data_IF_888915480092
#
_entry.id   IF_888915480092
#
_cell.length_a   1.000
_cell.length_b   1.000
_cell.length_c   1.000
_cell.angle_alpha   90.00
_cell.angle_beta   90.00
_cell.angle_gamma   90.00
#
_symmetry.space_group_name_H-M   'P 1'
#
loop_
_entity.id
_entity.type
_entity.pdbx_description
1 polymer ?
#
# COMPACT_ATOMS: atom_id res chain seq x y z
N UNK A 1 -3.51 20.47 -30.71
CA UNK A 1 -1.95 21.39 -30.96
C UNK A 1 -1.89 22.95 -30.85
N UNK A 2 -3.59 23.19 -31.52
CA UNK A 2 -3.61 24.82 -31.69
C UNK A 2 -3.96 25.07 -30.10
N UNK A 3 -4.84 24.54 -29.16
CA UNK A 3 -5.06 24.92 -27.85
C UNK A 3 -4.00 25.32 -27.12
N UNK A 4 -2.68 24.50 -27.04
CA UNK A 4 -2.15 24.85 -26.15
C UNK A 4 -0.83 26.11 -26.53
N UNK A 5 -1.22 26.28 -27.88
CA UNK A 5 -0.23 27.27 -28.01
C UNK A 5 -1.14 28.89 -27.24
N UNK A 6 -1.95 28.94 -27.83
CA UNK A 6 -3.38 29.85 -27.45
C UNK A 6 -3.35 30.57 -25.84
N UNK A 7 -3.31 28.65 -25.40
CA UNK A 7 -3.07 28.75 -23.73
C UNK A 7 -1.64 29.20 -22.92
N UNK A 8 -1.04 29.22 -24.19
CA UNK A 8 0.61 29.38 -23.18
C UNK A 8 0.67 31.27 -23.56
N UNK A 9 0.03 31.82 -24.89
CA UNK A 9 -0.02 32.75 -25.43
C UNK A 9 -0.79 34.39 -24.41
N UNK A 10 -1.92 33.39 -24.00
CA UNK A 10 -2.58 34.18 -22.86
C UNK A 10 -2.40 33.95 -21.30
N UNK A 11 -1.98 33.19 -20.94
CA UNK A 11 -1.08 33.32 -19.30
C UNK A 11 0.25 32.81 -19.51
N UNK A 12 1.24 33.75 -20.26
CA UNK A 12 2.39 33.77 -20.39
C UNK A 12 3.18 31.82 -20.59
N UNK A 13 4.65 32.04 -19.83
CA UNK A 13 4.92 31.06 -19.82
C UNK A 13 5.09 30.37 -18.55
N UNK A 14 3.63 30.16 -18.31
CA UNK A 14 3.10 29.18 -17.06
C UNK A 14 3.08 27.74 -17.44
N UNK A 15 3.49 26.86 -16.96
CA UNK A 15 3.04 25.43 -17.53
C UNK A 15 1.85 25.03 -17.71
N UNK A 16 0.93 25.22 -18.59
CA UNK A 16 -0.41 24.66 -18.58
C UNK A 16 -0.57 22.96 -19.40
N UNK A 17 -1.35 22.51 -17.98
CA UNK A 17 -1.69 21.03 -17.84
C UNK A 17 -2.99 21.01 -18.47
N UNK A 18 -3.05 20.34 -19.72
CA UNK A 18 -4.11 19.60 -20.43
C UNK A 18 -4.69 18.71 -20.10
N UNK A 19 -6.03 18.31 -19.12
CA UNK A 19 -6.23 17.02 -19.46
C UNK A 19 -7.05 16.07 -20.39
N UNK A 20 -6.01 15.32 -21.20
CA UNK A 20 -6.45 14.31 -22.05
C UNK A 20 -7.12 13.20 -21.68
N UNK A 21 -8.06 12.85 -22.65
CA UNK A 21 -9.19 11.73 -22.06
C UNK A 21 -8.21 10.47 -23.23
N UNK A 22 -8.03 9.52 -22.71
CA UNK A 22 -7.85 7.82 -23.17
C UNK A 22 -8.93 7.72 -24.09
N UNK A 23 -8.77 7.73 -25.81
CA UNK A 23 -9.85 7.53 -26.56
C UNK A 23 -10.37 6.18 -26.60
N UNK A 24 -9.52 5.37 -26.63
CA UNK A 24 -9.50 3.60 -25.84
C UNK A 24 -8.58 3.33 -24.81
N UNK A 25 -9.09 2.30 -23.60
CA UNK A 25 -8.49 1.88 -22.82
C UNK A 25 -9.04 0.20 -22.82
N UNK A 26 -8.21 -0.46 -22.80
CA UNK A 26 -8.02 -1.85 -22.83
C UNK A 26 -7.84 -2.19 -21.05
N UNK A 27 -8.42 -2.73 -20.24
CA UNK A 27 -7.82 -3.00 -18.95
C UNK A 27 -8.90 -4.85 -18.56
N UNK A 28 -7.47 -6.10 -18.14
CA UNK A 28 -7.85 -7.05 -17.82
C UNK A 28 -7.04 -7.55 -16.78
N UNK A 29 -7.52 -8.14 -15.93
CA UNK A 29 -6.87 -8.70 -14.88
C UNK A 29 -7.39 -10.02 -14.19
N UNK A 30 -6.42 -10.15 -12.90
CA UNK A 30 -6.84 -11.82 -12.10
C UNK A 30 -6.53 -10.88 -10.84
N UNK A 31 -7.64 -11.08 -10.04
CA UNK A 31 -7.54 -11.08 -8.76
C UNK A 31 -7.71 -12.50 -7.60
N UNK A 32 -6.76 -12.70 -7.27
CA UNK A 32 -7.09 -14.28 -6.31
C UNK A 32 -6.78 -13.95 -4.91
N UNK A 33 -7.37 -14.43 -3.86
CA UNK A 33 -7.23 -14.45 -2.69
C UNK A 33 -7.05 -15.48 -1.86
N UNK A 34 -6.69 -15.95 -0.52
CA UNK A 34 -6.38 -17.11 0.29
C UNK A 34 -6.81 -16.63 2.02
N UNK A 35 -7.24 -17.40 2.52
CA UNK A 35 -7.10 -17.41 3.79
C UNK A 35 -7.57 -18.90 4.63
N UNK A 36 -6.62 -18.99 5.25
CA UNK A 36 -6.09 -20.33 6.05
C UNK A 36 -6.16 -20.24 7.72
N UNK A 37 -6.47 -20.77 8.09
CA UNK A 37 -6.25 -21.03 9.87
C UNK A 37 -5.53 -22.19 9.80
N UNK A 38 -4.18 -21.89 10.31
CA UNK A 38 -3.35 -23.18 10.09
C UNK A 38 -3.45 -24.08 11.77
N UNK A 39 -3.73 -23.74 13.07
CA UNK A 39 -4.56 -24.01 14.38
C UNK A 39 -3.06 -23.44 14.92
N UNK A 40 -3.37 -23.31 16.07
CA UNK A 40 -2.35 -22.47 17.62
C UNK A 40 -2.52 -21.52 17.50
N UNK A 41 -3.50 -20.75 16.79
CA UNK A 41 -3.76 -19.24 17.05
C UNK A 41 -3.15 -18.66 15.49
N UNK A 42 -2.69 -19.07 14.52
CA UNK A 42 -2.16 -18.47 13.38
C UNK A 42 -3.31 -18.78 12.69
N UNK A 43 -3.48 -17.66 11.82
CA UNK A 43 -4.08 -17.23 10.78
C UNK A 43 -2.84 -16.53 9.86
N UNK A 44 -3.09 -16.93 8.28
CA UNK A 44 -2.81 -16.33 7.21
C UNK A 44 -3.30 -16.48 5.86
N UNK A 45 -3.28 -14.94 5.50
CA UNK A 45 -3.90 -14.54 4.32
C UNK A 45 -3.02 -14.08 3.37
N UNK A 46 -3.59 -14.05 2.68
CA UNK A 46 -2.77 -13.42 0.98
C UNK A 46 -3.43 -13.09 -0.15
N UNK A 47 -3.67 -11.75 -0.85
CA UNK A 47 -3.77 -11.67 -2.10
C UNK A 47 -2.74 -11.80 -3.21
N UNK A 48 -2.93 -11.96 -4.28
CA UNK A 48 -2.30 -11.39 -5.46
C UNK A 48 -3.64 -10.35 -6.70
N UNK A 49 -2.74 -9.74 -7.47
CA UNK A 49 -3.80 -9.12 -8.37
C UNK A 49 -2.56 -9.16 -9.44
N UNK A 50 -3.11 -9.55 -10.52
CA UNK A 50 -2.32 -9.53 -11.58
C UNK A 50 -3.43 -8.07 -12.85
N UNK A 51 -2.94 -6.71 -12.87
CA UNK A 51 -3.50 -5.93 -13.94
C UNK A 51 -2.91 -5.97 -15.66
N UNK A 52 -3.61 -5.75 -16.43
CA UNK A 52 -3.18 -5.66 -17.65
C UNK A 52 -3.91 -4.73 -18.43
N UNK A 53 -3.02 -3.40 -18.41
CA UNK A 53 -3.43 -2.44 -19.27
C UNK A 53 -2.76 -1.65 -20.27
N UNK A 54 -3.71 -1.26 -20.92
CA UNK A 54 -3.41 -1.34 -21.91
C UNK A 54 -4.07 0.70 -22.74
N UNK A 55 -3.47 1.43 -22.95
CA UNK A 55 -3.87 2.53 -23.48
C UNK A 55 -3.51 2.21 -25.77
N UNK A 56 -4.70 2.26 -26.09
CA UNK A 56 -5.12 1.68 -27.50
C UNK A 56 -4.24 2.41 -28.13
N UNK A 57 -4.23 3.96 -28.39
CA UNK A 57 -3.77 4.84 -29.37
C UNK A 57 -1.95 4.35 -29.15
N UNK A 58 -1.79 4.46 -28.17
CA UNK A 58 -0.35 4.57 -27.60
C UNK A 58 0.36 3.17 -27.61
N UNK A 59 -0.06 2.40 -27.36
CA UNK A 59 0.10 0.87 -27.61
C UNK A 59 1.17 0.48 -25.94
N UNK A 60 1.02 1.19 -25.61
CA UNK A 60 1.47 0.94 -23.86
C UNK A 60 0.48 1.20 -22.66
N UNK A 61 0.98 0.67 -21.53
CA UNK A 61 0.36 0.43 -20.20
C UNK A 61 -0.57 2.25 -19.88
N UNK A 62 -1.80 2.03 -19.55
CA UNK A 62 -2.20 3.12 -18.49
C UNK A 62 -1.33 3.40 -17.48
N UNK A 63 -1.11 5.16 -17.82
CA UNK A 63 -0.40 6.01 -16.46
C UNK A 63 -0.60 5.80 -15.63
N UNK A 64 0.58 5.60 -14.72
CA UNK A 64 0.56 5.01 -13.47
C UNK A 64 0.26 3.59 -12.65
N UNK A 65 -0.12 2.84 -13.61
CA UNK A 65 -0.75 1.31 -13.73
C UNK A 65 0.68 0.55 -13.07
N UNK A 66 0.45 -0.59 -12.00
CA UNK A 66 1.33 -1.44 -11.47
C UNK A 66 0.62 -2.69 -11.97
N UNK A 67 1.53 -3.85 -12.89
CA UNK A 67 0.69 -4.45 -13.55
C UNK A 67 0.76 -6.12 -12.38
N UNK A 68 1.63 -6.36 -11.52
CA UNK A 68 1.21 -7.22 -10.28
C UNK A 68 1.59 -6.45 -8.64
N UNK A 69 0.47 -6.88 -8.23
CA UNK A 69 0.52 -6.58 -6.40
C UNK A 69 0.68 -7.74 -5.83
N UNK A 70 0.77 -7.77 -4.77
CA UNK A 70 1.16 -8.75 -3.93
C UNK A 70 0.79 -8.17 -2.15
N UNK A 71 0.18 -9.33 -1.51
CA UNK A 71 -0.32 -8.99 -0.14
C UNK A 71 -0.17 -9.88 0.96
N UNK A 72 0.48 -9.86 1.77
CA UNK A 72 0.20 -11.06 2.79
C UNK A 72 0.04 -10.33 4.48
N UNK A 73 -0.80 -11.27 5.36
CA UNK A 73 -0.83 -11.17 6.60
C UNK A 73 -0.93 -12.37 7.24
N UNK A 74 -0.06 -12.65 8.32
CA UNK A 74 0.09 -13.37 8.80
C UNK A 74 0.23 -12.94 10.19
N UNK A 75 -0.99 -13.62 11.22
CA UNK A 75 -1.73 -13.00 12.71
C UNK A 75 -1.35 -14.47 13.44
N UNK A 76 -0.86 -13.79 14.95
CA UNK A 76 -0.53 -15.21 15.54
C UNK A 76 -1.42 -14.47 17.00
N UNK A 77 -2.40 -15.31 17.65
CA UNK A 77 -2.95 -14.76 18.63
C UNK A 77 -3.28 -15.77 19.87
N UNK A 78 -3.08 -15.50 20.83
CA UNK A 78 -3.39 -16.57 22.18
C UNK A 78 -3.48 -15.91 23.39
N UNK A 79 -4.29 -16.74 24.20
CA UNK A 79 -5.07 -15.89 25.14
C UNK A 79 -4.76 -16.88 26.24
N UNK A 80 -4.06 -16.25 27.48
CA UNK A 80 -3.81 -17.18 29.05
C UNK A 80 -4.67 -16.56 29.69
N UNK A 81 -5.64 -17.42 30.45
CA UNK A 81 -6.35 -16.71 31.47
C UNK A 81 -6.84 -15.02 31.53
N UNK A 82 -6.05 -14.31 31.61
CA UNK A 82 -6.73 -12.86 31.37
C UNK A 82 -5.86 -12.00 31.18
N UNK A 83 -4.68 -12.51 30.36
CA UNK A 83 -4.02 -12.07 29.16
C UNK A 83 -3.98 -12.62 28.13
N UNK A 84 -4.11 -11.79 26.62
CA UNK A 84 -3.91 -11.89 25.38
C UNK A 84 -2.98 -11.23 24.34
N UNK A 85 -2.12 -11.95 23.85
CA UNK A 85 -1.45 -11.46 22.76
C UNK A 85 -1.70 -11.83 21.58
N UNK A 86 -1.62 -10.66 21.03
CA UNK A 86 -2.22 -10.75 19.11
C UNK A 86 -0.68 -10.31 18.33
N UNK A 87 -0.26 -10.72 17.54
CA UNK A 87 0.64 -10.42 16.67
C UNK A 87 0.91 -10.35 15.49
N UNK A 88 0.83 -9.04 14.30
CA UNK A 88 0.33 -9.15 13.25
C UNK A 88 1.76 -8.57 12.34
N UNK A 89 1.95 -9.48 11.08
CA UNK A 89 2.57 -8.95 10.52
C UNK A 89 2.01 -8.66 9.03
N UNK A 90 2.45 -7.91 8.90
CA UNK A 90 1.62 -7.44 7.22
C UNK A 90 2.73 -7.07 6.13
N UNK A 91 2.65 -7.42 4.41
CA UNK A 91 3.46 -7.60 3.88
C UNK A 91 3.51 -7.11 2.96
N UNK A 92 3.79 -6.01 1.75
CA UNK A 92 3.03 -5.78 0.60
C UNK A 92 3.99 -5.15 -0.33
N UNK A 93 3.59 -5.93 -1.82
CA UNK A 93 4.80 -6.16 -2.65
C UNK A 93 3.73 -5.40 -4.23
N UNK A 94 4.28 -4.18 -4.49
CA UNK A 94 4.25 -3.65 -5.89
C UNK A 94 5.07 -4.20 -6.90
N UNK A 95 4.78 -3.92 -7.63
CA UNK A 95 5.89 -4.32 -9.44
C UNK A 95 6.38 -2.89 -10.07
N UNK A 96 6.96 -2.45 -10.32
CA UNK A 96 7.24 -1.68 -10.79
C UNK A 96 5.86 -0.50 -11.73
N UNK A 97 5.41 1.01 -11.41
CA UNK A 97 5.01 1.37 -11.90
C UNK A 97 5.11 2.44 -13.14
N UNK A 98 4.32 2.18 -14.31
CA UNK A 98 4.57 2.75 -15.33
C UNK A 98 3.66 3.93 -14.87
N UNK A 99 4.94 4.59 -15.87
CA UNK A 99 4.33 6.49 -16.06
C UNK A 99 4.63 6.65 -17.19
N UNK A 100 3.70 7.63 -18.13
CA UNK A 100 4.17 8.02 -19.42
C UNK A 100 5.25 8.94 -19.45
N UNK A 101 5.44 10.11 -18.75
CA UNK A 101 6.39 11.11 -18.70
C UNK A 101 7.53 10.75 -18.11
N UNK A 102 7.43 9.94 -17.22
CA UNK A 102 9.13 9.26 -16.50
C UNK A 102 9.33 7.78 -16.46
N UNK A 103 8.84 7.14 -17.44
CA UNK A 103 8.82 6.22 -17.47
C UNK A 103 8.90 4.92 -16.06
N UNK A 104 9.25 3.63 -15.96
CA UNK A 104 8.74 3.25 -14.84
C UNK A 104 10.04 3.14 -13.53
N UNK A 105 8.92 3.29 -12.22
CA UNK A 105 9.02 3.99 -10.78
C UNK A 105 9.82 2.04 -10.77
N UNK A 106 10.60 2.03 -9.41
CA UNK A 106 11.42 0.77 -8.92
C UNK A 106 10.09 -0.16 -8.65
N UNK A 107 10.18 -1.13 -8.61
CA UNK A 107 9.46 -2.27 -7.86
C UNK A 107 9.39 -2.09 -6.27
N UNK A 108 9.06 -1.99 -5.28
CA UNK A 108 8.92 -2.51 -3.83
C UNK A 108 8.14 -2.74 -2.99
N UNK A 109 8.73 -3.43 -1.76
CA UNK A 109 8.02 -3.85 -0.63
C UNK A 109 7.97 -2.79 0.41
N UNK A 110 6.96 -3.26 1.42
CA UNK A 110 6.52 -2.68 2.72
C UNK A 110 6.14 -3.76 3.49
N UNK A 111 6.68 -3.55 4.85
CA UNK A 111 6.09 -4.80 5.89
C UNK A 111 5.93 -4.02 7.34
N UNK A 112 5.05 -3.94 7.68
CA UNK A 112 5.00 -3.72 9.00
C UNK A 112 4.47 -4.65 10.48
N UNK A 113 5.14 -4.64 11.52
CA UNK A 113 4.92 -5.07 12.85
C UNK A 113 3.92 -4.78 13.15
N UNK A 114 2.70 -5.48 13.98
CA UNK A 114 2.53 -4.70 15.24
C UNK A 114 2.04 -6.01 16.36
N UNK A 115 2.08 -5.07 17.40
CA UNK A 115 1.93 -6.42 18.74
C UNK A 115 0.58 -5.38 19.37
N UNK A 116 -0.55 -6.12 19.90
CA UNK A 116 -1.28 -5.36 20.93
C UNK A 116 -1.58 -6.55 21.92
N UNK A 117 -1.11 -6.15 22.71
CA UNK A 117 -1.30 -6.90 24.77
C UNK A 117 -3.13 -7.06 25.26
N UNK A 118 -3.57 -7.36 25.65
CA UNK A 118 -5.19 -7.21 26.38
C UNK A 118 -4.97 -7.85 27.76
N UNK A 119 -4.77 -7.04 28.60
CA UNK A 119 -5.05 -7.51 30.27
C UNK A 119 -6.36 -7.30 30.72
N UNK A 120 -7.02 -8.24 30.84
CA UNK A 120 -8.73 -8.56 31.05
C UNK A 120 -8.84 -8.78 32.36
N UNK A 121 -8.99 -7.27 33.75
CA UNK A 121 -8.65 -7.33 34.60
C UNK A 121 -10.61 -7.01 34.91
N UNK A 122 -10.83 -6.84 36.53
CA UNK A 122 -12.17 -7.57 36.91
C UNK A 122 -13.03 -5.84 35.93
N UNK A 123 -12.84 -4.83 36.52
CA UNK A 123 -13.46 -4.05 36.26
C UNK A 123 -12.90 -2.81 34.78
N UNK A 124 -11.82 -3.25 34.49
CA UNK A 124 -11.00 -2.65 33.25
C UNK A 124 -10.23 -3.94 32.64
N UNK A 125 -10.06 -3.80 31.02
CA UNK A 125 -9.34 -3.70 29.88
C UNK A 125 -8.00 -3.08 29.94
N UNK A 126 -7.11 -3.48 30.06
CA UNK A 126 -5.83 -2.46 29.43
C UNK A 126 -5.51 -3.29 28.23
N UNK A 127 -5.02 -1.82 27.24
CA UNK A 127 -4.84 -2.86 25.71
C UNK A 127 -3.55 -1.83 25.71
N UNK A 128 -2.23 -2.26 25.81
CA UNK A 128 -1.07 -1.88 25.22
C UNK A 128 -0.58 -2.02 24.10
N UNK A 129 -0.25 -1.47 23.36
CA UNK A 129 0.19 -1.98 21.94
C UNK A 129 1.37 -1.28 21.18
N UNK A 130 2.52 -1.53 19.96
CA UNK A 130 3.50 -1.40 19.33
C UNK A 130 3.37 -1.77 18.19
N UNK A 131 4.08 -1.62 17.43
CA UNK A 131 4.44 -1.33 16.13
C UNK A 131 5.54 -0.78 15.67
N UNK A 132 5.41 -1.34 14.63
CA UNK A 132 6.60 -0.85 13.49
C UNK A 132 6.08 -0.85 11.91
N UNK A 133 6.15 0.44 11.32
CA UNK A 133 5.66 0.40 9.53
C UNK A 133 7.03 0.65 9.08
N UNK A 134 6.99 0.18 7.95
CA UNK A 134 8.26 -0.31 7.02
C UNK A 134 9.33 -0.90 7.56
N UNK A 135 9.52 -2.25 7.95
CA UNK A 135 10.29 -2.62 8.90
C UNK A 135 11.59 -3.11 8.42
N UNK A 136 11.68 -2.95 6.93
CA UNK A 136 13.00 -2.84 6.24
C UNK A 136 13.58 -1.40 5.74
N UNK A 137 12.58 -0.19 6.03
CA UNK A 137 13.33 1.26 5.98
C UNK A 137 13.24 1.43 4.88
N UNK A 138 12.50 0.89 3.84
CA UNK A 138 12.47 1.10 2.23
C UNK A 138 12.31 2.61 1.88
N UNK A 139 13.16 3.20 1.72
CA UNK A 139 12.86 4.27 1.08
C UNK A 139 13.68 4.60 -1.02
N UNK A 140 12.45 5.60 -1.25
CA UNK A 140 13.05 5.64 -2.65
C UNK A 140 13.94 6.76 -2.83
N UNK A 141 14.63 6.35 -2.98
CA UNK A 141 16.01 7.36 -3.10
C UNK A 141 16.43 7.58 -4.69
N UNK A 142 15.82 7.58 -5.46
CA UNK A 142 15.96 7.90 -6.91
C UNK A 142 13.88 8.19 -7.58
N UNK A 143 13.73 9.39 -6.94
CA UNK A 143 12.58 9.62 -7.64
C UNK A 143 12.85 10.14 -8.77
N UNK A 144 12.11 9.11 -9.98
CA UNK A 144 11.95 9.57 -11.27
C UNK A 144 11.15 10.96 -11.81
N UNK A 145 12.09 12.13 -11.18
CA UNK A 145 11.32 12.92 -11.70
C UNK A 145 9.62 13.34 -10.73
N UNK A 146 9.02 12.94 -10.33
CA UNK A 146 8.00 12.92 -9.74
C UNK A 146 7.44 11.53 -9.95
N UNK A 147 7.82 10.37 -9.92
CA UNK A 147 7.21 9.45 -10.06
C UNK A 147 7.90 8.20 -9.50
N UNK A 148 7.67 8.75 -7.77
CA UNK A 148 7.88 7.58 -6.65
C UNK A 148 7.29 6.13 -6.91
N UNK A 149 8.35 5.51 -6.76
CA UNK A 149 7.50 3.83 -6.53
C UNK A 149 6.63 3.79 -4.80
N UNK A 150 6.94 4.76 -4.10
CA UNK A 150 6.34 5.23 -2.58
C UNK A 150 6.93 6.35 -2.28
N UNK A 151 5.54 6.66 -1.03
CA UNK A 151 5.81 7.94 -0.72
C UNK A 151 5.86 8.17 1.01
N UNK A 152 6.39 6.75 1.08
CA UNK A 152 6.73 6.37 2.84
C UNK A 152 7.52 7.02 3.10
N UNK A 153 8.01 7.60 4.36
CA UNK A 153 9.11 8.35 5.16
C UNK A 153 10.03 7.57 5.55
N UNK A 154 10.19 5.94 5.65
CA UNK A 154 11.06 5.51 5.99
C UNK A 154 10.19 4.95 7.45
N UNK A 155 11.48 4.32 8.09
CA UNK A 155 10.87 2.80 9.32
C UNK A 155 10.04 3.90 10.39
N UNK A 156 9.47 3.98 10.94
CA UNK A 156 8.46 4.61 11.92
C UNK A 156 7.86 3.57 13.13
N UNK A 157 8.18 4.34 14.45
CA UNK A 157 7.55 3.41 15.25
C UNK A 157 6.55 3.96 15.88
N UNK A 158 5.82 3.20 16.57
CA UNK A 158 4.17 3.83 17.42
C UNK A 158 3.90 3.10 18.81
N UNK A 159 3.89 3.66 19.44
CA UNK A 159 2.92 2.95 20.78
C UNK A 159 1.48 3.52 21.14
N UNK A 160 0.54 2.21 21.77
CA UNK A 160 -0.95 3.17 21.73
C UNK A 160 -1.24 2.13 23.21
N UNK A 161 -2.31 3.20 23.77
CA UNK A 161 -3.06 2.44 24.66
C UNK A 161 -4.22 2.62 24.78
N UNK A 162 -5.11 1.46 24.78
CA UNK A 162 -6.52 1.46 25.20
C UNK A 162 -6.93 0.89 26.59
N UNK A 163 -8.05 1.88 26.64
CA UNK A 163 -8.62 1.42 28.30
C UNK A 163 -10.05 1.62 28.17
N UNK A 164 -10.75 0.27 28.51
CA UNK A 164 -12.14 -0.25 28.61
C UNK A 164 -12.38 -0.29 29.52
N UNK A 165 -13.16 0.32 29.79
CA UNK A 165 -14.20 0.29 31.53
C UNK A 165 -15.39 -0.90 31.26
N UNK A 166 -15.56 -2.06 32.43
CA UNK A 166 -16.47 -2.69 32.07
C UNK A 166 -18.11 -2.05 32.87
N UNK A 167 -18.73 -2.55 32.48
CA UNK A 167 -20.11 -1.48 33.22
C UNK A 167 -20.91 -2.95 33.73
#
# INVERSE_FOLDING_TARGET
>A
IAIGDKAMEQYGHKEVRQRDNIAEAKVHGINVSANAYLGAGFNLSGGYTHLNTQDVELEQPIDKSIKNAYNINAQWAHSWKIYRLNINLNGRFNSKRFSKSYGYAPEYQLWDLNTRHSFNLKSVIIEPGCGMENLFDYMDDRPYNSNYATLTPGRSFYISLSLKFKS
#
